data_IF_473043782243
#
_entry.id   IF_473043782243
#
_cell.length_a   1.000
_cell.length_b   1.000
_cell.length_c   1.000
_cell.angle_alpha   90.00
_cell.angle_beta   90.00
_cell.angle_gamma   90.00
#
_symmetry.space_group_name_H-M   'P 1'
#
loop_
_entity.id
_entity.type
_entity.pdbx_description
1 polymer ?
#
# COMPACT_ATOMS: atom_id res chain seq x y z
N UNK A 1 4.70 -23.82 23.49
CA UNK A 1 3.25 -23.46 22.47
C UNK A 1 3.76 -22.70 21.95
N UNK A 2 3.48 -22.30 20.70
CA UNK A 2 4.02 -21.14 19.90
C UNK A 2 2.71 -20.33 20.75
N UNK A 3 2.92 -19.28 20.62
CA UNK A 3 1.76 -18.28 21.20
C UNK A 3 1.00 -17.36 19.51
N UNK A 4 -0.21 -18.09 19.95
CA UNK A 4 -0.66 -17.45 18.29
C UNK A 4 -0.27 -15.87 18.46
N UNK A 5 0.00 -15.35 17.24
CA UNK A 5 -0.29 -13.98 17.15
C UNK A 5 -1.65 -13.08 16.38
N UNK A 6 -2.17 -12.51 16.69
CA UNK A 6 -3.24 -12.15 16.29
C UNK A 6 -3.19 -10.71 16.08
N UNK A 7 -4.17 -10.39 14.92
CA UNK A 7 -3.89 -8.91 14.05
C UNK A 7 -3.98 -7.38 15.37
N UNK A 8 -4.81 -7.56 16.05
CA UNK A 8 -5.07 -6.11 16.85
C UNK A 8 -5.46 -5.18 16.13
N UNK A 9 -5.60 -5.24 14.90
CA UNK A 9 -6.47 -3.77 14.19
C UNK A 9 -8.02 -3.47 14.83
N UNK A 10 -8.06 -2.34 15.16
CA UNK A 10 -9.20 -1.82 15.42
C UNK A 10 -10.42 -1.85 14.19
N UNK A 11 -11.11 -2.89 14.54
CA UNK A 11 -12.33 -3.37 13.60
C UNK A 11 -13.26 -2.05 13.06
N UNK A 12 -13.92 -2.13 12.02
CA UNK A 12 -15.21 -1.32 11.88
C UNK A 12 -16.57 -1.19 13.41
N UNK A 13 -16.39 -2.27 13.89
CA UNK A 13 -17.01 -2.04 15.24
C UNK A 13 -16.41 -1.40 16.87
N UNK A 14 -15.04 -1.04 16.32
CA UNK A 14 -14.73 -0.63 17.23
C UNK A 14 -13.80 -1.52 18.33
N UNK A 15 -13.77 -3.26 17.73
CA UNK A 15 -13.09 -3.93 19.05
C UNK A 15 -11.80 -4.48 17.66
N UNK A 16 -11.18 -5.23 18.71
CA UNK A 16 -9.56 -5.40 17.96
C UNK A 16 -9.58 -6.84 17.45
N UNK A 17 -9.17 -6.69 15.64
CA UNK A 17 -9.09 -8.26 15.32
C UNK A 17 -8.49 -9.01 15.61
N UNK A 18 -9.16 -10.57 15.90
CA UNK A 18 -8.94 -11.40 15.98
C UNK A 18 -8.70 -12.48 15.07
N UNK A 19 -8.07 -12.22 13.80
CA UNK A 19 -7.66 -13.25 12.91
C UNK A 19 -6.17 -12.92 12.82
N UNK A 20 -5.77 -14.41 12.71
CA UNK A 20 -4.36 -15.16 12.85
C UNK A 20 -3.71 -13.84 12.32
N UNK A 21 -2.09 -13.30 12.30
CA UNK A 21 -1.64 -12.49 12.21
C UNK A 21 -0.14 -13.57 10.88
N UNK A 22 0.10 -13.05 9.98
CA UNK A 22 1.21 -13.23 9.59
C UNK A 22 2.09 -12.86 9.78
N UNK A 23 3.35 -13.18 9.17
CA UNK A 23 4.70 -11.98 9.38
C UNK A 23 4.91 -11.91 7.95
N UNK A 24 4.63 -10.50 7.84
CA UNK A 24 5.00 -9.77 6.27
C UNK A 24 6.34 -9.98 5.80
N UNK A 25 6.99 -9.75 5.03
CA UNK A 25 8.70 -9.46 4.06
C UNK A 25 9.26 -8.51 5.05
N UNK A 26 8.54 -7.42 5.40
CA UNK A 26 9.18 -6.53 6.37
C UNK A 26 9.32 -6.55 7.90
N UNK A 27 8.93 -7.60 8.12
CA UNK A 27 8.67 -8.03 9.79
C UNK A 27 7.93 -7.71 10.03
N UNK A 28 6.65 -6.86 9.82
CA UNK A 28 5.48 -6.74 10.33
C UNK A 28 4.33 -7.73 10.52
N UNK A 29 3.91 -7.82 11.65
CA UNK A 29 2.71 -8.69 11.79
C UNK A 29 1.28 -8.07 11.23
N UNK A 30 0.65 -8.76 9.99
CA UNK A 30 -0.90 -8.55 9.74
C UNK A 30 -1.42 -8.98 9.18
N UNK A 31 -3.22 -9.13 9.56
CA UNK A 31 -3.83 -10.70 8.75
C UNK A 31 -4.25 -9.97 7.16
N UNK A 32 -5.14 -11.21 6.68
CA UNK A 32 -4.91 -10.66 5.33
C UNK A 32 -6.41 -9.40 5.12
N UNK A 33 -7.03 -9.18 6.45
CA UNK A 33 -8.10 -7.76 6.33
C UNK A 33 -7.60 -6.86 6.66
N UNK A 34 -6.44 -6.60 7.46
CA UNK A 34 -5.64 -5.53 8.45
C UNK A 34 -4.20 -5.21 7.08
N UNK A 35 -3.87 -5.26 5.76
CA UNK A 35 -2.90 -5.25 5.40
C UNK A 35 -2.12 -4.08 5.13
N UNK A 36 -2.55 -2.76 5.23
CA UNK A 36 -2.66 -1.43 5.35
C UNK A 36 -3.01 -0.39 6.35
N UNK A 37 -1.98 0.10 7.30
CA UNK A 37 -2.94 0.65 8.25
C UNK A 37 -2.02 2.50 7.90
N UNK A 38 -1.72 2.10 7.03
CA UNK A 38 -1.15 3.64 6.56
C UNK A 38 -2.44 4.88 6.03
N UNK A 39 -2.57 5.59 7.38
CA UNK A 39 -3.18 6.65 6.92
C UNK A 39 -2.72 7.45 5.88
N UNK A 40 -1.98 7.76 4.99
CA UNK A 40 -1.25 8.37 4.33
C UNK A 40 -1.07 9.67 4.51
N UNK A 41 -0.34 10.82 4.16
CA UNK A 41 0.09 11.83 4.61
C UNK A 41 -1.22 12.63 4.99
N UNK A 42 -1.17 12.93 6.66
CA UNK A 42 -2.20 13.67 7.17
C UNK A 42 -1.86 15.45 7.12
N UNK A 43 -0.55 15.81 6.54
CA UNK A 43 -0.12 16.95 6.66
C UNK A 43 -0.43 17.94 5.44
N UNK A 44 -0.75 18.78 5.24
CA UNK A 44 -0.86 19.77 4.19
C UNK A 44 0.61 19.49 2.94
N UNK A 45 1.60 19.78 3.77
CA UNK A 45 2.73 19.08 2.74
C UNK A 45 3.25 17.81 2.30
N UNK A 46 2.42 17.21 3.29
CA UNK A 46 2.76 15.57 2.71
C UNK A 46 2.03 15.00 1.99
N UNK A 47 0.71 16.02 1.44
CA UNK A 47 -0.40 15.33 0.45
C UNK A 47 0.26 16.64 -0.41
N UNK A 48 0.55 17.67 -0.78
CA UNK A 48 1.44 18.30 -1.77
C UNK A 48 2.06 17.71 -2.16
N UNK A 49 3.25 16.83 -1.53
CA UNK A 49 4.68 16.18 -2.19
C UNK A 49 3.89 15.00 -3.21
N UNK A 50 3.04 13.74 -2.23
CA UNK A 50 2.57 13.24 -2.99
C UNK A 50 1.72 13.56 -3.78
N UNK A 51 1.03 14.76 -4.30
CA UNK A 51 0.32 15.31 -5.61
C UNK A 51 1.21 15.40 -6.33
N UNK A 52 2.41 16.18 -6.06
CA UNK A 52 3.39 16.49 -7.39
C UNK A 52 3.84 15.01 -7.53
N UNK A 53 4.38 14.08 -6.89
CA UNK A 53 4.96 13.05 -7.49
C UNK A 53 3.89 12.22 -8.64
N UNK A 54 2.55 12.08 -8.17
CA UNK A 54 1.69 11.72 -8.93
C UNK A 54 1.61 12.22 -10.20
N UNK A 55 1.47 13.88 -10.27
CA UNK A 55 1.56 14.51 -11.36
C UNK A 55 3.02 14.23 -12.72
N UNK A 56 3.90 14.17 -11.64
CA UNK A 56 5.40 13.93 -12.37
C UNK A 56 4.70 12.36 -13.38
N UNK A 57 4.61 11.34 -12.37
CA UNK A 57 4.38 10.05 -12.55
C UNK A 57 3.68 10.04 -14.19
N UNK A 58 2.06 11.04 -13.68
CA UNK A 58 1.68 10.40 -15.35
C UNK A 58 1.79 11.65 -16.77
N UNK A 59 2.72 12.80 -16.03
CA UNK A 59 3.14 13.25 -17.06
C UNK A 59 3.84 12.36 -17.98
N UNK A 60 5.24 12.17 -17.22
CA UNK A 60 6.05 10.65 -17.67
C UNK A 60 5.43 9.64 -18.87
N UNK A 61 3.87 9.10 -18.40
CA UNK A 61 3.33 8.10 -18.49
C UNK A 61 2.70 8.64 -19.79
N UNK A 62 1.77 9.87 -19.57
CA UNK A 62 1.47 10.55 -20.91
C UNK A 62 2.66 10.87 -22.18
N UNK A 63 4.12 11.04 -22.03
CA UNK A 63 4.80 11.61 -22.93
C UNK A 63 5.58 10.33 -23.15
N UNK A 64 5.52 9.06 -22.52
CA UNK A 64 5.76 7.88 -22.90
C UNK A 64 4.75 6.74 -23.79
N UNK A 65 3.35 7.27 -23.38
CA UNK A 65 2.67 6.67 -24.44
C UNK A 65 2.34 7.34 -25.94
N UNK A 66 2.52 8.95 -26.05
CA UNK A 66 2.13 9.46 -26.77
C UNK A 66 3.51 8.91 -27.87
N UNK A 67 4.90 8.34 -27.33
CA UNK A 67 5.50 8.11 -27.74
C UNK A 67 5.63 6.46 -28.55
N UNK A 68 4.51 5.99 -28.00
CA UNK A 68 4.32 4.78 -28.27
C UNK A 68 5.05 3.78 -27.74
N UNK A 69 6.01 3.80 -26.46
CA UNK A 69 6.46 3.52 -25.37
C UNK A 69 5.55 1.86 -24.66
N UNK A 70 6.04 1.48 -24.67
CA UNK A 70 4.94 0.25 -23.46
C UNK A 70 4.88 0.68 -22.20
N UNK A 71 3.65 -0.08 -21.83
CA UNK A 71 3.42 0.69 -20.30
C UNK A 71 4.73 0.26 -19.28
N UNK A 72 5.14 0.49 -18.42
CA UNK A 72 6.25 0.20 -17.37
C UNK A 72 6.41 -0.76 -16.84
N UNK A 73 4.82 -1.63 -16.88
CA UNK A 73 4.53 -2.96 -16.12
C UNK A 73 3.82 -3.46 -17.05
N UNK A 74 5.07 -3.95 -18.08
CA UNK A 74 3.97 -5.12 -18.48
C UNK A 74 4.15 -6.42 -17.97
N UNK A 75 3.36 -7.33 -18.21
CA UNK A 75 3.52 -8.91 -17.61
C UNK A 75 3.82 -9.69 -18.90
N UNK A 76 4.71 -9.13 -19.46
CA UNK A 76 5.04 -9.96 -20.58
C UNK A 76 6.02 -10.82 -20.09
N UNK A 77 6.50 -11.68 -18.77
CA UNK A 77 7.10 -12.14 -18.40
C UNK A 77 6.97 -12.89 -16.76
N UNK A 78 5.47 -13.54 -17.31
CA UNK A 78 5.57 -14.52 -15.99
C UNK A 78 4.12 -15.33 -16.51
#
# INVERSE_FOLDING_TARGET
MRRKILCGATTRRGTPCQCKAIRTKHGAWRCRLHGGLSTGPTTPEGRERIAAAVRHRWAAWRTARSAGAPPLHSNAEQ
#
